data_IF_963539484390
#
_entry.id   IF_963539484390
#
_cell.length_a   1.000
_cell.length_b   1.000
_cell.length_c   1.000
_cell.angle_alpha   90.00
_cell.angle_beta   90.00
_cell.angle_gamma   90.00
#
_symmetry.space_group_name_H-M   'P 1'
#
loop_
_entity.id
_entity.type
_entity.pdbx_description
1 polymer ?
#
# COMPACT_ATOMS: atom_id res chain seq x y z
N UNK A 1 7.69 1.12 -0.05
CA UNK A 1 8.28 0.33 -0.69
C UNK A 1 9.81 1.01 -1.14
N UNK A 2 11.22 0.26 -0.68
CA UNK A 2 12.12 0.47 -0.88
C UNK A 2 12.31 1.12 -2.16
N UNK A 3 11.46 0.48 -3.66
CA UNK A 3 11.51 0.46 -4.95
C UNK A 3 11.13 1.92 -5.89
N UNK A 4 10.18 2.29 -4.42
CA UNK A 4 9.04 3.49 -4.64
C UNK A 4 7.50 3.06 -5.17
N UNK A 5 7.71 1.51 -5.09
CA UNK A 5 5.94 0.98 -4.98
C UNK A 5 5.23 1.30 -3.53
N UNK A 6 4.16 1.14 -3.60
CA UNK A 6 3.40 1.06 -2.44
C UNK A 6 2.23 -0.16 -2.46
N UNK A 7 2.54 -0.80 -0.92
CA UNK A 7 1.59 -1.59 -0.69
C UNK A 7 0.72 -1.14 0.11
N UNK A 8 -0.48 -1.59 0.04
CA UNK A 8 -1.62 -1.72 0.79
C UNK A 8 -1.99 -3.02 1.30
N UNK A 9 -2.16 -3.59 2.49
CA UNK A 9 -2.97 -4.80 2.97
C UNK A 9 -4.00 -4.21 3.89
N UNK A 10 -4.95 -5.54 4.08
CA UNK A 10 -6.50 -5.23 4.39
C UNK A 10 -6.46 -6.35 4.66
N UNK A 11 -7.19 -6.44 6.20
CA UNK A 11 -7.78 -7.53 6.88
C UNK A 11 -9.33 -7.94 6.32
N UNK A 12 -9.92 -7.63 5.41
CA UNK A 12 -11.29 -7.91 5.06
C UNK A 12 -11.62 -8.91 4.56
N UNK A 13 -12.32 -9.12 3.81
CA UNK A 13 -13.25 -10.20 3.05
C UNK A 13 -12.53 -10.77 1.83
N UNK A 14 -11.40 -9.99 1.58
CA UNK A 14 -10.69 -10.39 -0.11
C UNK A 14 -11.17 -9.90 -1.10
N UNK A 15 -11.11 -9.30 -2.02
CA UNK A 15 -11.73 -8.80 -3.34
C UNK A 15 -12.13 -10.53 -4.19
N UNK A 16 -13.23 -10.39 -4.64
CA UNK A 16 -14.10 -11.52 -4.77
C UNK A 16 -12.96 -11.87 -6.32
N UNK A 17 -12.57 -13.29 -6.21
CA UNK A 17 -11.79 -13.75 -7.64
C UNK A 17 -12.75 -15.10 -8.46
N UNK A 18 -14.16 -15.53 -7.86
CA UNK A 18 -14.70 -16.07 -9.02
C UNK A 18 -14.99 -15.51 -10.20
N UNK A 19 -15.21 -16.11 -10.99
CA UNK A 19 -16.12 -15.95 -12.85
C UNK A 19 -17.21 -14.96 -12.85
N UNK A 20 -17.11 -13.90 -13.25
CA UNK A 20 -18.15 -12.26 -13.32
C UNK A 20 -19.25 -13.56 -14.79
N UNK A 21 -20.28 -12.29 -14.56
CA UNK A 21 -20.98 -12.91 -15.95
C UNK A 21 -20.90 -12.55 -17.30
N UNK A 22 -19.73 -11.88 -17.26
CA UNK A 22 -18.93 -11.20 -18.14
C UNK A 22 -17.79 -12.55 -18.98
N UNK A 23 -17.68 -13.79 -18.09
CA UNK A 23 -16.71 -14.29 -18.76
C UNK A 23 -15.43 -14.20 -17.83
N UNK A 24 -14.91 -12.70 -17.50
CA UNK A 24 -14.06 -12.75 -16.87
C UNK A 24 -13.60 -12.88 -15.14
N UNK A 25 -12.22 -13.27 -14.64
CA UNK A 25 -12.37 -13.14 -12.89
C UNK A 25 -12.89 -11.87 -12.40
N UNK A 26 -13.35 -11.55 -11.21
CA UNK A 26 -14.49 -10.84 -10.75
C UNK A 26 -13.18 -9.56 -10.00
N UNK A 27 -12.15 -9.99 -10.12
CA UNK A 27 -10.98 -9.01 -10.02
C UNK A 27 -10.60 -8.46 -11.19
N UNK A 28 -10.52 -9.14 -12.38
CA UNK A 28 -10.23 -8.21 -13.85
C UNK A 28 -11.15 -7.16 -13.68
N UNK A 29 -12.52 -7.39 -13.60
CA UNK A 29 -13.61 -6.45 -13.92
C UNK A 29 -13.47 -5.48 -12.79
N UNK A 30 -12.88 -5.50 -11.69
CA UNK A 30 -12.69 -4.63 -10.42
C UNK A 30 -11.92 -3.73 -10.96
N UNK A 31 -10.24 -4.26 -11.70
CA UNK A 31 -9.19 -3.42 -11.44
C UNK A 31 -9.57 -3.00 -12.74
N UNK A 32 -10.30 -3.31 -13.95
CA UNK A 32 -10.01 -2.91 -14.90
C UNK A 32 -11.26 -2.19 -15.67
N UNK A 33 -12.15 -1.84 -15.03
CA UNK A 33 -13.41 -1.43 -15.40
C UNK A 33 -14.17 -0.53 -14.02
N UNK A 34 -14.03 0.70 -14.75
CA UNK A 34 -14.67 1.72 -14.23
C UNK A 34 -16.19 1.60 -13.75
N UNK A 35 -16.71 2.03 -12.12
CA UNK A 35 -17.52 2.12 -11.44
C UNK A 35 -17.98 -0.03 -11.08
N UNK A 36 -17.23 -0.81 -11.42
CA UNK A 36 -17.29 -2.22 -11.03
C UNK A 36 -17.37 -2.78 -9.76
N UNK A 37 -16.06 -1.97 -8.67
CA UNK A 37 -16.09 -1.89 -7.70
C UNK A 37 -17.30 -1.80 -6.41
N UNK A 38 -18.37 -0.84 -6.80
CA UNK A 38 -19.41 -0.32 -6.36
C UNK A 38 -20.28 -0.90 -5.33
N UNK A 39 -20.77 -2.85 -6.38
CA UNK A 39 -21.50 -3.46 -5.88
C UNK A 39 -21.78 -4.63 -5.90
N UNK A 40 -20.32 -5.00 -4.98
CA UNK A 40 -20.32 -6.50 -5.01
C UNK A 40 -21.00 -7.38 -4.16
N UNK A 41 -21.84 -6.66 -3.57
CA UNK A 41 -23.19 -7.38 -2.86
C UNK A 41 -23.86 -5.81 -1.85
N UNK A 42 -25.73 -6.02 -2.33
CA UNK A 42 -26.40 -4.51 -1.39
C UNK A 42 -26.01 -5.02 -0.35
N UNK A 43 -25.90 -4.03 0.92
CA UNK A 43 -26.20 -3.84 2.09
C UNK A 43 -24.65 -4.54 2.61
N UNK A 44 -24.06 -4.80 2.08
CA UNK A 44 -22.19 -5.55 2.20
C UNK A 44 -21.62 -4.57 3.70
N UNK A 45 -21.77 -3.02 3.08
CA UNK A 45 -20.74 -2.05 3.56
C UNK A 45 -21.67 -0.96 4.51
N UNK A 46 -21.62 -0.65 5.46
CA UNK A 46 -22.12 0.53 6.37
C UNK A 46 -21.91 1.78 6.63
N UNK A 47 -20.21 1.78 5.99
CA UNK A 47 -19.81 2.93 5.63
C UNK A 47 -18.64 2.72 4.76
N UNK A 48 -18.93 3.03 3.66
CA UNK A 48 -17.59 2.79 2.66
C UNK A 48 -17.15 4.50 2.32
N UNK A 49 -15.51 4.73 2.55
CA UNK A 49 -14.75 5.68 2.47
C UNK A 49 -14.92 5.63 0.55
N UNK A 50 -15.43 4.85 0.02
CA UNK A 50 -15.21 5.15 -1.90
C UNK A 50 -16.85 5.07 -2.16
N UNK A 51 -16.87 6.79 -2.49
CA UNK A 51 -18.32 6.90 -3.24
C UNK A 51 -18.65 6.45 -4.31
N UNK A 52 -17.50 6.02 -5.18
CA UNK A 52 -17.89 5.77 -6.68
C UNK A 52 -17.18 4.23 -7.13
N UNK A 53 -16.78 3.82 -6.57
CA UNK A 53 -16.36 2.16 -7.40
C UNK A 53 -15.53 2.18 -8.07
N UNK A 54 -14.80 3.30 -8.34
CA UNK A 54 -13.30 3.60 -8.99
C UNK A 54 -12.13 3.43 -8.74
N UNK A 55 -12.21 4.08 -7.30
CA UNK A 55 -10.86 3.90 -7.03
C UNK A 55 -9.52 2.81 -7.52
N UNK A 56 -9.97 1.92 -6.70
CA UNK A 56 -8.27 0.90 -7.30
C UNK A 56 -8.52 0.46 -9.12
N UNK A 57 -9.54 0.45 -9.64
CA UNK A 57 -9.76 1.09 -11.42
C UNK A 57 -8.92 1.63 -11.82
N UNK A 58 -8.83 2.97 -10.94
CA UNK A 58 -8.07 4.30 -11.16
C UNK A 58 -6.81 4.29 -10.85
N UNK A 59 -6.06 3.68 -10.01
CA UNK A 59 -4.79 3.14 -9.48
C UNK A 59 -4.45 2.10 -10.34
N UNK A 60 -4.87 1.36 -11.27
CA UNK A 60 -4.43 0.35 -11.85
C UNK A 60 -3.77 1.24 -12.84
N UNK A 61 -5.03 2.06 -13.74
CA UNK A 61 -4.58 2.72 -15.17
C UNK A 61 -3.84 3.52 -15.28
N UNK A 62 -2.93 4.26 -13.73
CA UNK A 62 -1.90 4.88 -13.56
C UNK A 62 -0.90 4.34 -13.18
N UNK A 63 -0.84 3.12 -13.30
CA UNK A 63 0.68 2.77 -12.76
C UNK A 63 0.91 2.12 -13.80
N UNK A 64 2.36 1.29 -13.36
CA UNK A 64 2.85 0.57 -14.87
C UNK A 64 2.64 -0.96 -14.38
N UNK A 65 3.20 -1.16 -13.40
CA UNK A 65 1.96 -2.34 -12.80
C UNK A 65 1.02 -2.28 -11.42
N UNK A 66 0.62 -3.19 -11.55
CA UNK A 66 -0.09 -3.63 -10.23
C UNK A 66 0.07 -5.20 -9.86
N UNK A 67 0.42 -5.52 -8.63
CA UNK A 67 0.29 -6.98 -8.11
C UNK A 67 -1.15 -7.08 -7.33
N UNK A 68 -2.09 -8.07 -6.95
CA UNK A 68 -3.22 -8.02 -6.21
C UNK A 68 -2.71 -9.64 -5.42
N UNK A 69 -2.63 -9.83 -3.80
CA UNK A 69 -2.54 -11.08 -3.87
C UNK A 69 -3.84 -10.94 -2.91
N UNK A 70 -4.88 -12.34 -3.12
CA UNK A 70 -5.96 -11.82 -2.31
C UNK A 70 -6.13 -13.43 -1.56
N UNK A 71 -6.29 -13.16 -0.34
CA UNK A 71 -6.80 -14.58 0.73
C UNK A 71 -8.40 -14.32 0.64
N UNK A 72 -8.57 -15.33 -0.36
CA UNK A 72 -10.48 -15.50 -0.12
C UNK A 72 -11.31 -17.18 -0.89
N UNK A 73 -11.84 -17.16 -0.18
CA UNK A 73 -12.49 -18.87 -0.14
C UNK A 73 -11.80 -19.93 -0.03
N UNK A 74 -10.48 -19.85 0.91
CA UNK A 74 -9.57 -20.76 1.35
C UNK A 74 -8.72 -20.96 0.73
N UNK A 75 -8.30 -19.56 -0.43
CA UNK A 75 -6.95 -20.08 -0.96
C UNK A 75 -6.64 -18.79 -1.02
N UNK A 76 -5.07 -18.73 -1.32
CA UNK A 76 -4.28 -17.50 -1.74
C UNK A 76 -4.49 -17.21 -3.25
N UNK A 77 -4.68 -16.57 -4.03
CA UNK A 77 -4.82 -16.06 -5.13
C UNK A 77 -4.07 -14.79 -5.69
N UNK A 78 -3.70 -15.08 -6.75
CA UNK A 78 -2.58 -13.65 -7.30
C UNK A 78 -2.94 -13.64 -8.71
N UNK A 79 -2.77 -12.18 -9.05
CA UNK A 79 -3.14 -11.35 -10.37
C UNK A 79 -2.37 -10.59 -10.33
N UNK A 80 -1.67 -10.19 -11.55
CA UNK A 80 -1.02 -9.17 -11.98
C UNK A 80 -1.41 -8.23 -13.37
N UNK A 81 -1.07 -7.19 -13.19
CA UNK A 81 -1.44 -6.45 -14.01
C UNK A 81 -0.23 -5.55 -14.77
N UNK A 82 -0.05 -5.10 -16.00
CA UNK A 82 1.37 -4.78 -16.92
C UNK A 82 0.50 -3.46 -17.54
N UNK A 83 0.70 -2.39 -17.43
CA UNK A 83 0.00 -1.59 -18.11
C UNK A 83 -1.44 -1.49 -17.99
N UNK A 84 -2.63 -1.92 -17.16
CA UNK A 84 -4.06 -2.42 -16.51
C UNK A 84 -4.20 -3.47 -17.69
N UNK A 85 -3.42 -4.18 -18.13
CA UNK A 85 -3.58 -5.65 -18.78
C UNK A 85 -3.52 -6.91 -17.90
N UNK A 86 -4.39 -6.99 -17.46
CA UNK A 86 -4.39 -8.52 -16.86
C UNK A 86 -3.18 -9.84 -17.18
N UNK A 87 -2.37 -10.51 -16.29
CA UNK A 87 -2.25 -11.38 -16.54
C UNK A 87 -3.04 -12.92 -16.76
N UNK A 88 -2.27 -14.14 -15.84
CA UNK A 88 -3.13 -15.32 -15.94
C UNK A 88 -3.53 -15.17 -14.07
N UNK A 89 -4.80 -15.08 -13.66
CA UNK A 89 -5.27 -15.50 -12.15
C UNK A 89 -4.71 -17.02 -11.39
N UNK A 90 -4.00 -17.30 -10.81
CA UNK A 90 -3.28 -17.98 -9.88
C UNK A 90 -3.90 -18.22 -9.25
N UNK A 91 -4.26 -20.12 -8.56
CA UNK A 91 -4.76 -20.14 -6.99
C UNK A 91 -2.86 -20.81 -6.41
N UNK A 92 -3.40 -19.95 -5.34
CA UNK A 92 -2.07 -20.50 -4.55
C UNK A 92 -2.34 -21.33 -3.26
N UNK A 93 -1.82 -21.57 -2.15
CA UNK A 93 -2.03 -22.33 -0.99
C UNK A 93 -3.09 -22.14 -0.30
N UNK A 94 -3.81 -23.27 0.32
CA UNK A 94 -4.89 -22.86 1.07
C UNK A 94 -4.45 -22.58 2.52
N UNK A 95 -5.49 -21.25 2.63
CA UNK A 95 -4.90 -20.48 3.95
C UNK A 95 -6.41 -20.31 4.37
N UNK A 96 -6.74 -20.17 6.08
CA UNK A 96 -7.75 -19.21 6.76
C UNK A 96 -7.35 -17.84 6.77
N UNK A 97 -7.15 -17.18 6.32
CA UNK A 97 -6.63 -15.83 6.15
C UNK A 97 -7.59 -15.17 5.14
N UNK A 98 -8.61 -14.13 5.46
CA UNK A 98 -8.79 -13.37 4.63
C UNK A 98 -8.04 -11.72 4.78
N UNK A 99 -8.85 -10.83 3.72
CA UNK A 99 -8.17 -9.61 2.94
C UNK A 99 -7.08 -9.66 1.53
N UNK A 100 -6.97 -8.58 1.53
CA UNK A 100 -6.32 -8.04 0.32
C UNK A 100 -4.91 -7.55 0.55
N UNK A 101 -4.30 -8.05 -0.22
CA UNK A 101 -2.37 -6.62 -0.74
C UNK A 101 -2.51 -6.65 -1.86
N UNK A 102 -2.63 -5.48 -2.05
CA UNK A 102 -1.98 -4.83 -3.51
C UNK A 102 -1.38 -3.58 -3.52
N UNK A 103 -0.10 -3.93 -4.12
CA UNK A 103 1.32 -3.49 -4.37
C UNK A 103 0.59 -2.75 -5.78
N UNK A 104 1.21 -1.20 -5.98
CA UNK A 104 1.55 -0.43 -7.49
C UNK A 104 2.20 0.26 -7.15
N UNK A 105 3.17 0.60 -8.81
CA UNK A 105 4.04 1.32 -8.86
C UNK A 105 3.62 2.05 -10.08
N UNK A 106 3.19 3.47 -9.68
CA UNK A 106 2.64 4.90 -10.17
C UNK A 106 3.74 5.14 -11.68
N UNK A 107 3.16 5.04 -12.51
CA UNK A 107 3.44 5.38 -14.02
C UNK A 107 4.23 6.67 -14.31
N UNK A 108 5.75 7.13 -14.21
CA UNK A 108 6.14 8.03 -14.48
C UNK A 108 6.14 8.90 -15.38
N UNK A 109 5.37 8.08 -16.88
CA UNK A 109 4.95 8.84 -18.32
C UNK A 109 3.65 10.06 -17.69
N UNK A 110 2.98 9.55 -16.34
CA UNK A 110 1.87 10.03 -16.40
C UNK A 110 2.18 11.01 -15.21
N UNK A 111 2.46 10.70 -14.31
CA UNK A 111 3.07 11.77 -13.28
C UNK A 111 4.47 12.37 -13.39
N UNK A 112 4.30 14.31 -12.78
CA UNK A 112 5.31 14.82 -12.97
C UNK A 112 6.63 14.05 -11.81
N UNK A 113 6.30 13.52 -10.40
CA UNK A 113 7.07 12.95 -9.77
C UNK A 113 6.24 11.68 -9.22
N UNK A 114 6.84 10.45 -9.02
CA UNK A 114 6.01 8.98 -8.18
C UNK A 114 7.19 9.33 -7.21
N UNK A 115 7.35 10.13 -6.21
CA UNK A 115 7.99 9.94 -5.27
C UNK A 115 6.99 10.36 -3.99
N UNK A 116 6.64 9.72 -2.86
CA UNK A 116 5.50 10.18 -2.20
C UNK A 116 6.25 10.77 -0.89
N UNK A 117 5.63 11.35 -0.68
CA UNK A 117 5.95 12.70 0.42
C UNK A 117 5.11 12.22 2.15
N UNK A 118 6.18 11.47 2.73
CA UNK A 118 6.01 10.63 4.25
C UNK A 118 4.28 11.76 4.89
N UNK A 119 4.69 12.79 4.59
CA UNK A 119 3.83 13.56 6.13
C UNK A 119 2.62 13.86 5.30
N UNK A 120 2.48 14.35 4.18
CA UNK A 120 1.56 14.27 3.13
C UNK A 120 0.87 13.26 2.97
N UNK A 121 1.21 11.83 2.96
CA UNK A 121 0.67 10.38 3.16
C UNK A 121 -0.06 10.39 4.62
N UNK A 122 1.12 10.32 5.65
CA UNK A 122 0.14 10.19 7.16
C UNK A 122 -0.55 11.08 7.02
N UNK A 123 -0.79 12.26 7.21
CA UNK A 123 -2.10 13.53 7.07
C UNK A 123 -3.50 12.94 6.40
N UNK A 124 -3.20 12.48 5.33
CA UNK A 124 -4.29 12.10 4.87
C UNK A 124 -4.36 10.65 5.15
N UNK A 125 -4.01 9.49 5.94
CA UNK A 125 -4.24 8.42 6.79
C UNK A 125 -5.03 8.92 7.75
N UNK A 126 -4.37 9.91 8.25
CA UNK A 126 -5.08 10.22 10.15
C UNK A 126 -6.22 10.91 9.68
N UNK A 127 -6.49 11.72 8.91
CA UNK A 127 -8.28 12.11 8.60
C UNK A 127 -8.78 11.56 8.20
N UNK A 128 -8.48 9.83 7.49
CA UNK A 128 -9.07 8.68 6.85
C UNK A 128 -9.08 8.29 8.63
N UNK A 129 -8.73 7.67 9.04
CA UNK A 129 -8.69 7.07 10.59
C UNK A 129 -9.85 7.65 11.43
N UNK A 130 -10.00 8.93 11.40
CA UNK A 130 -10.66 9.73 11.99
C UNK A 130 -12.22 9.62 11.93
N UNK A 131 -12.34 9.60 10.57
CA UNK A 131 -13.64 9.75 9.78
C UNK A 131 -13.97 8.30 9.83
N UNK A 132 -13.61 7.28 10.30
CA UNK A 132 -13.64 6.00 10.61
C UNK A 132 -13.48 4.88 11.46
N UNK A 133 -14.67 5.65 12.71
CA UNK A 133 -14.26 4.75 14.17
C UNK A 133 -13.99 3.64 14.54
N UNK A 134 -12.87 2.92 14.67
CA UNK A 134 -12.25 1.93 15.08
C UNK A 134 -11.42 0.93 13.90
N UNK A 135 -11.04 1.90 12.94
CA UNK A 135 -9.74 1.61 11.83
C UNK A 135 -8.73 1.88 12.10
N UNK A 136 -7.98 0.94 12.05
CA UNK A 136 -6.88 1.11 12.48
C UNK A 136 -6.03 1.25 11.12
N UNK A 137 -4.99 2.19 11.23
CA UNK A 137 -4.07 2.43 9.79
C UNK A 137 -2.68 2.06 10.32
N UNK A 138 -1.89 1.77 9.88
CA UNK A 138 -0.32 1.49 9.94
C UNK A 138 0.46 2.53 8.39
N UNK A 139 1.00 3.25 8.80
CA UNK A 139 2.43 3.90 7.87
C UNK A 139 3.47 3.21 7.78
N UNK A 140 4.25 2.82 6.99
CA UNK A 140 5.14 2.09 6.98
C UNK A 140 5.83 2.79 5.78
N UNK A 141 7.07 3.75 5.92
CA UNK A 141 8.11 3.98 4.92
C UNK A 141 9.31 3.41 5.05
N UNK A 142 9.72 2.13 4.31
CA UNK A 142 11.09 1.46 4.01
C UNK A 142 12.55 2.15 2.96
N UNK A 143 11.64 3.39 2.50
CA UNK A 143 12.89 4.28 1.81
C UNK A 143 13.82 4.22 2.61
N UNK A 144 15.42 4.63 2.70
CA UNK A 144 16.44 5.02 3.53
C UNK A 144 16.66 6.46 2.68
N UNK A 145 16.65 7.30 3.55
CA UNK A 145 16.77 8.85 2.93
C UNK A 145 17.91 8.59 3.61
N UNK A 146 19.27 9.30 3.45
CA UNK A 146 20.75 9.98 4.20
C UNK A 146 20.66 11.10 4.66
N UNK A 147 19.59 11.73 4.88
CA UNK A 147 19.36 12.98 5.31
C UNK A 147 18.84 12.55 6.69
N UNK A 148 18.41 12.04 7.17
CA UNK A 148 17.78 11.23 7.98
C UNK A 148 18.67 10.55 9.29
N UNK A 149 19.43 10.07 8.76
CA UNK A 149 21.20 10.29 9.79
C UNK A 149 21.44 10.87 10.58
N UNK A 150 21.21 12.41 10.11
CA UNK A 150 21.67 13.84 10.15
C UNK A 150 21.44 14.16 11.61
N UNK A 151 19.56 14.14 11.66
CA UNK A 151 19.26 15.00 12.85
C UNK A 151 19.18 13.84 14.28
N UNK A 152 19.47 12.89 14.57
CA UNK A 152 19.59 12.20 15.94
C UNK A 152 20.72 12.54 16.41
N UNK A 153 21.66 12.76 16.23
CA UNK A 153 23.18 12.95 17.04
C UNK A 153 22.95 14.37 17.87
N UNK A 154 22.33 15.34 17.64
CA UNK A 154 22.06 16.63 18.24
C UNK A 154 21.18 16.35 19.16
N UNK A 155 21.30 15.82 19.90
CA UNK A 155 21.07 15.89 21.94
C UNK A 155 22.04 15.65 22.58
N UNK A 156 21.62 16.72 23.71
CA UNK A 156 22.76 17.48 24.23
C UNK A 156 23.72 16.44 25.24
N UNK A 157 24.44 16.39 24.52
CA UNK A 157 25.68 15.51 25.64
C UNK A 157 26.86 16.12 25.58
N UNK A 158 27.61 16.69 26.00
CA UNK A 158 28.82 17.48 26.17
C UNK A 158 29.98 16.32 26.53
N UNK A 159 30.22 15.59 25.16
CA UNK A 159 31.59 14.44 24.79
C UNK A 159 32.35 15.46 23.84
N UNK A 160 33.67 14.79 24.04
CA UNK A 160 34.82 15.20 23.52
C UNK A 160 34.33 15.04 21.83
N UNK A 161 34.93 15.79 20.29
CA UNK A 161 34.72 15.82 19.07
C UNK A 161 35.61 14.38 18.54
N UNK A 162 34.02 13.37 18.16
CA UNK A 162 34.80 12.34 17.72
C UNK A 162 36.13 12.18 16.26
N UNK A 163 36.75 11.74 15.87
CA UNK A 163 37.64 12.01 14.77
C UNK A 163 36.41 11.66 13.75
N UNK A 164 36.96 11.75 12.37
CA UNK A 164 35.99 11.97 11.03
C UNK A 164 35.90 10.48 10.53
N UNK A 165 36.85 9.22 11.25
CA UNK A 165 36.48 8.27 10.78
C UNK A 165 35.85 6.89 11.47
N UNK A 166 35.65 7.77 13.02
CA UNK A 166 34.78 7.32 13.79
C UNK A 166 33.02 7.47 13.34
N UNK A 167 33.32 8.99 12.76
CA UNK A 167 32.03 9.17 12.44
C UNK A 167 31.48 8.55 11.28
N UNK A 168 32.54 7.98 10.36
CA UNK A 168 31.97 6.87 9.30
C UNK A 168 32.20 5.72 9.30
N UNK A 169 32.74 5.08 10.49
CA UNK A 169 32.10 3.79 11.10
C UNK A 169 30.93 3.95 11.85
N UNK A 170 30.56 4.54 12.50
CA UNK A 170 29.60 4.65 13.22
C UNK A 170 28.38 5.18 11.90
N UNK A 171 28.43 5.68 11.00
CA UNK A 171 27.32 5.83 9.93
C UNK A 171 27.42 4.67 8.80
N UNK A 172 28.22 4.22 9.41
CA UNK A 172 28.54 2.30 8.27
C UNK A 172 27.52 1.05 9.31
N UNK A 173 27.35 1.60 10.84
CA UNK A 173 26.87 0.52 11.51
C UNK A 173 25.64 0.96 11.74
N UNK A 174 25.21 1.97 11.78
CA UNK A 174 23.92 2.59 11.96
C UNK A 174 22.87 1.59 10.99
N UNK A 175 22.01 0.81 11.69
CA UNK A 175 20.63 0.55 10.85
C UNK A 175 19.81 1.52 10.37
N UNK A 176 19.39 1.34 8.54
CA UNK A 176 18.73 2.42 8.42
C UNK A 176 17.28 2.27 9.34
N UNK A 177 16.71 3.49 9.83
CA UNK A 177 15.60 3.59 10.42
C UNK A 177 14.56 4.24 9.60
N UNK A 178 13.48 2.87 9.82
CA UNK A 178 12.16 2.88 9.39
C UNK A 178 11.09 3.71 9.57
N UNK A 179 10.17 4.44 8.71
CA UNK A 179 9.39 5.91 9.37
C UNK A 179 8.13 4.88 9.62
N UNK A 180 7.93 4.90 10.39
CA UNK A 180 6.68 4.07 11.40
C UNK A 180 5.50 5.31 11.87
N UNK A 181 4.41 4.78 11.16
CA UNK A 181 3.24 5.52 12.36
C UNK A 181 1.86 5.44 11.95
N UNK A 182 0.91 4.84 13.62
CA UNK A 182 -0.24 4.36 14.00
C UNK A 182 -0.55 5.09 14.06
N UNK A 183 -2.52 4.96 13.61
CA UNK A 183 -3.44 5.90 13.53
C UNK A 183 -4.46 5.04 13.84
N UNK A 184 -5.01 5.42 14.85
CA UNK A 184 -6.25 4.48 15.47
C UNK A 184 -7.40 5.93 16.26
N UNK A 185 -8.61 5.53 15.82
CA UNK A 185 -9.82 6.30 17.01
C UNK A 185 -10.41 5.63 17.32
N UNK A 186 -11.00 5.34 18.62
CA UNK A 186 -12.11 4.37 19.12
C UNK A 186 -13.37 4.91 18.97
#
# INVERSE_FOLDING_TARGET
LEDGGVEVTDDGRGIPVAMHSSGQPTIDVVMTVLHAGGKFEEGAYQVSGGLHGVGVSVVNALSTRLEADIRRDGYEWFQTYDYSVPGTLKQGEATKKTGSTIRYWADPAIFETTNYDFETVARRLQEMAFLNKGLTINLTDERVTPEEVVDEIVSDTAEAPKSAEEKAAERAAAKPKVKHRTFHYP
#
